data_IF_257389531868
#
_entry.id   IF_257389531868
#
_cell.length_a   1.000
_cell.length_b   1.000
_cell.length_c   1.000
_cell.angle_alpha   90.00
_cell.angle_beta   90.00
_cell.angle_gamma   90.00
#
_symmetry.space_group_name_H-M   'P 1'
#
loop_
_entity.id
_entity.type
_entity.pdbx_description
1 polymer ?
#
# COMPACT_ATOMS: atom_id res chain seq x y z
N UNK A 1 51.54 17.62 27.19
CA UNK A 1 51.25 16.16 28.36
C UNK A 1 50.20 15.54 27.97
N UNK A 2 49.89 14.63 26.90
CA UNK A 2 49.40 13.80 27.06
C UNK A 2 48.05 13.50 26.86
N UNK A 3 47.48 12.62 25.98
CA UNK A 3 46.72 11.60 25.50
C UNK A 3 45.50 11.74 25.58
N UNK A 4 44.40 11.05 24.74
CA UNK A 4 44.53 10.55 23.82
C UNK A 4 43.64 9.85 22.36
N UNK A 5 44.18 9.82 21.32
CA UNK A 5 42.83 9.39 20.34
C UNK A 5 42.79 8.08 20.68
N UNK A 6 41.19 7.72 20.51
CA UNK A 6 40.60 6.46 20.17
C UNK A 6 39.62 6.67 18.79
N UNK A 7 40.62 5.92 17.93
CA UNK A 7 39.92 5.14 16.76
C UNK A 7 38.98 4.78 16.83
N UNK A 8 37.37 4.88 16.23
CA UNK A 8 36.48 3.80 16.65
C UNK A 8 36.41 3.33 14.85
N UNK A 9 37.15 2.36 14.57
CA UNK A 9 36.74 1.31 13.25
C UNK A 9 35.67 0.65 13.98
N UNK A 10 34.38 1.32 13.42
CA UNK A 10 33.16 0.41 13.52
C UNK A 10 33.11 -0.58 11.96
N UNK A 11 33.14 -1.99 12.05
CA UNK A 11 33.35 -2.98 11.35
C UNK A 11 31.95 -2.68 10.15
N UNK A 12 32.37 -3.10 9.31
CA UNK A 12 31.30 -3.83 7.78
C UNK A 12 29.92 -4.73 8.29
N UNK A 13 29.85 -5.36 8.87
CA UNK A 13 29.45 -6.08 9.81
C UNK A 13 28.46 -5.80 10.11
N UNK A 14 27.75 -5.09 10.97
CA UNK A 14 26.74 -4.02 11.51
C UNK A 14 26.05 -3.23 10.84
N UNK A 15 26.50 -2.67 9.36
CA UNK A 15 25.51 -2.37 8.34
C UNK A 15 24.80 -2.84 7.75
N UNK A 16 25.17 -4.43 6.98
CA UNK A 16 24.07 -5.38 6.59
C UNK A 16 23.03 -6.11 7.50
N UNK A 17 23.48 -5.64 8.84
CA UNK A 17 22.45 -6.31 9.29
C UNK A 17 21.18 -5.12 9.34
N UNK A 18 21.05 -3.57 8.97
CA UNK A 18 19.96 -2.52 9.11
C UNK A 18 19.35 -2.57 7.70
N UNK A 19 19.65 -2.53 6.46
CA UNK A 19 19.10 -2.60 5.46
C UNK A 19 18.48 -4.13 5.17
N UNK A 20 19.63 -5.26 6.13
CA UNK A 20 18.58 -6.66 5.49
C UNK A 20 17.40 -6.51 7.44
N UNK A 21 17.07 -5.20 7.95
CA UNK A 21 16.09 -5.52 9.27
C UNK A 21 14.79 -4.44 8.05
N UNK A 22 15.32 -3.72 7.43
CA UNK A 22 13.77 -2.93 7.04
C UNK A 22 13.37 -3.95 5.53
N UNK A 23 13.83 -5.06 5.27
CA UNK A 23 14.02 -6.13 4.40
C UNK A 23 13.57 -7.50 4.88
N UNK A 24 13.87 -7.61 6.28
CA UNK A 24 13.30 -8.85 7.14
C UNK A 24 12.25 -8.58 7.86
N UNK A 25 12.14 -7.64 7.80
CA UNK A 25 9.96 -7.30 8.46
C UNK A 25 9.31 -7.34 7.23
N UNK A 26 9.68 -6.46 6.23
CA UNK A 26 8.67 -7.48 4.71
C UNK A 26 8.62 -8.87 4.50
N UNK A 27 9.92 -9.55 5.00
CA UNK A 27 10.30 -10.72 4.79
C UNK A 27 9.10 -11.63 5.92
N UNK A 28 9.12 -11.40 7.25
CA UNK A 28 8.93 -11.99 7.98
C UNK A 28 6.91 -12.16 8.02
N UNK A 29 6.33 -11.01 7.20
CA UNK A 29 5.08 -10.71 7.07
C UNK A 29 4.77 -11.53 5.98
N UNK A 30 5.46 -11.97 5.00
CA UNK A 30 5.17 -12.81 3.93
C UNK A 30 5.93 -14.26 3.99
N UNK A 31 6.37 -14.59 4.95
CA UNK A 31 6.81 -16.00 4.98
C UNK A 31 5.60 -16.64 6.17
N UNK A 32 5.37 -16.04 7.55
CA UNK A 32 4.45 -16.61 8.23
C UNK A 32 3.10 -16.92 8.16
N UNK A 33 2.61 -17.29 6.60
CA UNK A 33 1.27 -17.69 6.33
C UNK A 33 1.71 -18.98 5.49
N UNK A 34 2.64 -19.49 5.64
CA UNK A 34 2.99 -20.90 5.12
C UNK A 34 2.68 -22.03 6.05
N UNK A 35 1.31 -22.09 6.24
CA UNK A 35 0.48 -23.14 6.97
C UNK A 35 0.38 -24.01 5.83
N UNK A 36 1.25 -25.21 6.06
CA UNK A 36 0.73 -26.50 5.00
C UNK A 36 -0.49 -27.01 4.81
N UNK A 37 -1.46 -26.79 4.27
CA UNK A 37 -2.99 -27.22 4.06
C UNK A 37 -2.91 -28.23 2.59
N UNK A 38 -2.55 -29.76 3.14
CA UNK A 38 -3.08 -30.69 2.23
C UNK A 38 -4.35 -30.79 2.08
N UNK A 39 -4.22 -31.11 0.41
CA UNK A 39 -5.46 -30.71 -0.24
C UNK A 39 -6.12 -31.97 -0.02
N UNK A 40 -7.87 -31.38 -0.58
CA UNK A 40 -8.87 -31.89 -0.20
C UNK A 40 -9.65 -32.25 -1.65
N UNK A 41 -9.49 -33.34 -1.82
CA UNK A 41 -9.46 -34.51 -3.39
C UNK A 41 -10.62 -33.68 -4.22
N UNK A 42 -10.37 -32.95 -4.94
CA UNK A 42 -11.27 -32.90 -6.28
C UNK A 42 -10.82 -34.04 -6.96
N UNK A 43 -11.80 -34.45 -7.86
CA UNK A 43 -11.47 -35.65 -8.64
C UNK A 43 -10.40 -34.52 -10.49
N UNK A 44 -9.36 -35.31 -10.84
CA UNK A 44 -8.51 -34.41 -11.82
C UNK A 44 -9.48 -33.56 -13.09
N UNK A 45 -10.38 -34.64 -13.29
CA UNK A 45 -11.20 -33.57 -14.22
C UNK A 45 -11.99 -32.31 -14.10
N UNK A 46 -12.59 -31.86 -13.60
CA UNK A 46 -12.79 -30.48 -13.02
C UNK A 46 -11.66 -29.75 -12.73
N UNK A 47 -10.35 -30.21 -12.30
CA UNK A 47 -9.34 -29.65 -11.81
C UNK A 47 -8.61 -28.26 -13.69
N UNK A 48 -8.42 -30.07 -14.52
CA UNK A 48 -8.29 -29.33 -15.62
C UNK A 48 -9.36 -28.27 -16.45
N UNK A 49 -10.09 -28.46 -16.07
CA UNK A 49 -11.55 -27.87 -16.93
C UNK A 49 -11.34 -26.25 -16.33
N UNK A 50 -10.94 -26.05 -15.28
CA UNK A 50 -11.43 -25.14 -14.88
C UNK A 50 -10.01 -24.06 -15.06
N UNK A 51 -8.80 -24.92 -15.55
CA UNK A 51 -7.14 -24.46 -15.48
C UNK A 51 -7.33 -24.30 -17.04
N UNK A 52 -8.34 -25.13 -17.97
CA UNK A 52 -8.16 -24.28 -19.31
C UNK A 52 -9.65 -23.43 -19.53
N UNK A 53 -10.86 -23.24 -18.48
CA UNK A 53 -11.24 -22.06 -18.62
C UNK A 53 -10.06 -20.78 -18.28
N UNK A 54 -9.64 -20.79 -17.64
CA UNK A 54 -8.51 -19.38 -17.19
C UNK A 54 -7.64 -19.70 -18.12
N UNK A 55 -7.29 -20.35 -18.86
CA UNK A 55 -6.19 -20.55 -19.68
C UNK A 55 -6.24 -19.54 -21.40
N UNK A 56 -8.01 -19.56 -21.51
CA UNK A 56 -8.63 -19.28 -22.30
C UNK A 56 -8.27 -17.55 -22.15
N UNK A 57 -8.26 -16.95 -20.85
CA UNK A 57 -8.04 -15.66 -20.38
C UNK A 57 -9.74 -14.98 -20.44
N UNK A 58 -10.11 -15.27 -19.36
CA UNK A 58 -11.57 -15.02 -19.32
C UNK A 58 -11.48 -13.11 -18.97
N UNK A 59 -11.25 -12.55 -19.95
CA UNK A 59 -11.86 -11.18 -19.67
C UNK A 59 -12.55 -10.30 -18.72
N UNK A 60 -11.66 -9.82 -17.69
CA UNK A 60 -12.92 -9.38 -16.28
C UNK A 60 -12.61 -7.85 -16.70
N UNK A 61 -14.58 -7.32 -16.77
CA UNK A 61 -14.07 -6.19 -16.36
C UNK A 61 -15.05 -5.82 -14.96
N UNK A 62 -14.09 -5.21 -14.32
CA UNK A 62 -14.33 -4.44 -12.92
C UNK A 62 -15.05 -2.74 -13.10
N UNK A 63 -16.18 -2.69 -13.10
CA UNK A 63 -17.06 -1.43 -12.72
C UNK A 63 -15.63 -0.24 -12.91
N UNK A 64 -15.37 0.76 -13.87
CA UNK A 64 -15.03 1.62 -13.91
C UNK A 64 -13.16 1.64 -14.16
N UNK A 65 -13.14 -0.03 -14.05
CA UNK A 65 -11.88 -0.72 -14.72
C UNK A 65 -11.51 -1.00 -16.29
N UNK A 66 -10.04 -1.26 -16.51
CA UNK A 66 -10.24 -0.99 -17.93
C UNK A 66 -10.30 -2.58 -18.06
N UNK A 67 -10.92 -3.22 -18.72
CA UNK A 67 -10.80 -4.82 -19.43
C UNK A 67 -9.50 -5.61 -19.46
N UNK A 68 -9.10 -6.74 -18.71
CA UNK A 68 -8.12 -7.58 -18.57
C UNK A 68 -8.33 -8.58 -18.81
N UNK A 69 -7.24 -9.53 -19.54
CA UNK A 69 -7.27 -10.90 -19.63
C UNK A 69 -6.59 -11.25 -18.66
N UNK A 70 -6.95 -12.24 -17.61
CA UNK A 70 -6.08 -12.69 -16.49
C UNK A 70 -5.55 -14.04 -16.95
N UNK A 71 -4.09 -13.93 -17.18
CA UNK A 71 -3.05 -15.42 -17.70
C UNK A 71 -3.11 -16.06 -16.32
N UNK A 72 -2.25 -15.00 -15.61
CA UNK A 72 -1.90 -15.72 -14.57
C UNK A 72 -2.17 -15.10 -13.41
N UNK A 73 -1.86 -15.78 -12.19
CA UNK A 73 -2.50 -14.64 -10.80
C UNK A 73 -1.08 -14.13 -9.95
N UNK A 74 -0.05 -14.63 -10.07
CA UNK A 74 0.99 -14.13 -9.22
C UNK A 74 2.13 -14.17 -10.45
N UNK A 75 2.69 -13.00 -10.31
CA UNK A 75 3.99 -12.30 -10.88
C UNK A 75 4.95 -13.25 -10.97
N UNK A 76 6.08 -13.99 -11.38
CA UNK A 76 7.50 -14.28 -10.90
C UNK A 76 7.75 -13.79 -9.86
N UNK A 77 8.04 -12.41 -9.71
CA UNK A 77 8.38 -11.47 -8.41
C UNK A 77 7.76 -11.94 -7.40
N UNK A 78 6.44 -12.09 -7.55
CA UNK A 78 5.33 -12.82 -5.90
C UNK A 78 5.67 -14.12 -6.70
N UNK A 79 6.36 -15.25 -6.42
CA UNK A 79 6.69 -16.26 -6.51
C UNK A 79 8.19 -16.40 -5.66
N UNK A 80 9.12 -15.49 -6.03
CA UNK A 80 10.50 -15.60 -5.51
C UNK A 80 10.09 -15.30 -4.23
N UNK A 81 11.06 -16.27 -3.20
CA UNK A 81 11.28 -15.71 -1.80
C UNK A 81 11.84 -14.46 -1.86
N UNK A 82 11.41 -13.63 -0.99
CA UNK A 82 11.29 -12.19 -0.70
C UNK A 82 12.62 -12.04 -0.61
N UNK A 83 13.50 -12.48 0.15
CA UNK A 83 14.96 -12.52 0.36
C UNK A 83 15.75 -12.28 -0.68
N UNK A 84 15.25 -13.35 -1.73
CA UNK A 84 16.11 -13.49 -3.17
C UNK A 84 15.40 -12.41 -3.80
N UNK A 85 14.23 -12.40 -3.81
CA UNK A 85 13.83 -11.00 -4.80
C UNK A 85 14.94 -9.62 -4.29
N UNK A 86 14.70 -8.96 -3.34
CA UNK A 86 15.00 -7.93 -3.13
C UNK A 86 16.86 -8.38 -2.37
N UNK A 87 17.41 -9.56 -2.95
CA UNK A 87 19.25 -8.91 -2.53
C UNK A 87 19.50 -8.19 -3.67
N UNK A 88 19.17 -8.56 -5.41
CA UNK A 88 19.80 -7.32 -6.35
C UNK A 88 19.38 -5.88 -5.98
N UNK A 89 18.40 -5.49 -5.20
CA UNK A 89 17.69 -4.10 -4.93
C UNK A 89 18.91 -3.71 -3.87
N UNK A 90 19.24 -4.56 -2.93
CA UNK A 90 19.91 -4.26 -1.44
C UNK A 90 21.07 -3.92 -2.40
N UNK A 91 21.91 -4.96 -3.10
CA UNK A 91 23.01 -4.57 -3.60
C UNK A 91 23.13 -3.19 -4.54
N UNK A 92 22.20 -2.83 -5.33
CA UNK A 92 21.78 -1.65 -6.04
C UNK A 92 21.66 -0.92 -5.17
N UNK A 93 21.25 -0.15 -3.89
CA UNK A 93 20.99 0.52 -2.65
C UNK A 93 22.44 0.45 -2.13
N UNK A 94 23.28 -0.44 -1.50
CA UNK A 94 24.67 -0.28 -1.47
C UNK A 94 25.42 0.55 -2.16
N UNK A 95 25.66 -0.11 -3.76
CA UNK A 95 26.11 0.91 -4.40
C UNK A 95 25.68 2.40 -4.78
N UNK A 96 24.40 2.75 -4.72
CA UNK A 96 23.68 4.30 -4.64
C UNK A 96 23.89 4.82 -3.70
N UNK A 97 24.09 4.22 -2.23
CA UNK A 97 24.72 4.72 -0.84
C UNK A 97 26.44 5.14 -0.97
N UNK A 98 27.04 4.27 -1.63
CA UNK A 98 28.20 4.49 -1.53
C UNK A 98 28.36 5.58 -2.67
N UNK A 99 27.97 5.90 -3.75
CA UNK A 99 27.94 6.81 -4.84
C UNK A 99 27.82 8.03 -4.48
N UNK A 100 26.35 8.48 -3.57
CA UNK A 100 26.12 9.35 -3.14
C UNK A 100 26.30 9.93 -1.75
N UNK A 101 27.31 8.86 -1.03
CA UNK A 101 27.85 8.92 -0.08
C UNK A 101 27.10 9.41 1.49
N UNK A 102 25.82 8.33 1.20
CA UNK A 102 24.70 8.74 2.06
C UNK A 102 23.82 7.43 2.35
N UNK A 103 23.81 6.42 3.19
CA UNK A 103 22.89 5.44 3.52
C UNK A 103 21.42 5.54 3.47
N UNK A 104 21.06 6.65 4.19
CA UNK A 104 19.89 7.33 4.52
C UNK A 104 19.18 8.45 3.60
N UNK A 105 19.85 8.55 2.71
CA UNK A 105 19.37 9.71 1.58
C UNK A 105 17.94 10.12 1.42
N UNK A 106 17.24 8.62 0.98
CA UNK A 106 16.25 8.53 1.00
C UNK A 106 15.06 9.05 1.89
N UNK A 107 15.99 9.27 3.08
CA UNK A 107 15.00 9.96 4.38
C UNK A 107 14.86 11.15 3.96
N UNK A 108 15.55 12.35 3.29
CA UNK A 108 15.03 13.86 2.94
C UNK A 108 14.25 13.45 1.20
N UNK A 109 14.26 12.67 0.83
CA UNK A 109 13.45 12.16 -0.46
C UNK A 109 12.26 14.07 -0.73
N UNK A 110 11.23 13.93 0.68
CA UNK A 110 10.77 14.31 1.21
C UNK A 110 10.75 15.56 2.21
N UNK A 111 11.31 16.54 2.06
CA UNK A 111 12.00 17.23 3.20
C UNK A 111 10.97 17.59 4.88
N UNK A 112 9.60 17.89 4.39
CA UNK A 112 8.51 17.97 4.95
C UNK A 112 7.93 16.62 5.53
N UNK A 113 8.13 15.60 5.08
CA UNK A 113 7.18 14.51 5.67
C UNK A 113 9.13 13.91 6.93
N UNK A 114 8.01 13.04 7.98
CA UNK A 114 8.86 12.55 8.23
C UNK A 114 9.86 11.67 7.98
N UNK A 115 11.02 11.52 8.68
CA UNK A 115 12.01 10.11 7.30
C UNK A 115 11.52 10.13 6.19
N UNK A 116 11.25 11.19 5.02
CA UNK A 116 10.96 11.24 3.76
C UNK A 116 9.96 10.69 3.45
N UNK A 117 8.82 10.02 4.41
CA UNK A 117 8.30 8.97 4.24
C UNK A 117 8.43 7.49 4.22
N UNK A 118 9.91 7.36 4.47
CA UNK A 118 10.44 5.85 4.43
C UNK A 118 10.07 4.87 5.75
N UNK A 119 9.26 5.48 6.81
CA UNK A 119 9.41 4.68 7.89
C UNK A 119 8.69 5.95 9.25
N UNK A 120 7.25 5.25 9.87
CA UNK A 120 6.47 6.14 10.86
C UNK A 120 5.84 7.08 10.48
N UNK A 121 6.12 7.55 9.64
CA UNK A 121 5.02 8.90 9.15
C UNK A 121 3.34 8.17 9.54
N UNK A 122 3.28 9.25 9.65
CA UNK A 122 1.56 9.77 9.59
C UNK A 122 0.81 10.12 8.36
N UNK A 123 -0.49 9.06 8.02
CA UNK A 123 -0.69 9.67 7.00
C UNK A 123 -1.61 10.50 6.39
N UNK A 124 -2.18 11.26 7.71
CA UNK A 124 -2.55 12.82 8.01
C UNK A 124 -1.71 13.69 7.46
N UNK A 125 -0.32 13.34 7.83
CA UNK A 125 0.93 14.28 7.15
C UNK A 125 0.83 14.72 5.88
N UNK A 126 0.58 13.94 5.17
CA UNK A 126 0.70 14.11 3.70
C UNK A 126 -0.53 14.64 3.40
N UNK A 127 -2.11 14.19 3.46
CA UNK A 127 -3.32 14.52 3.23
C UNK A 127 -3.02 16.57 3.70
N UNK A 128 -2.81 16.32 4.59
CA UNK A 128 -2.65 18.09 5.26
C UNK A 128 -2.06 19.12 4.95
N UNK A 129 -0.86 18.55 4.28
CA UNK A 129 -0.25 19.60 3.12
C UNK A 129 -0.79 19.64 1.70
N UNK A 130 -1.82 18.61 1.16
CA UNK A 130 -2.53 19.36 0.36
C UNK A 130 -3.51 20.68 0.44
N UNK A 131 -3.10 21.51 -0.40
CA UNK A 131 -3.86 23.01 0.06
C UNK A 131 -4.96 22.90 -0.26
N UNK A 132 -6.26 23.80 0.50
CA UNK A 132 -7.52 23.79 0.76
C UNK A 132 -8.19 23.71 -0.44
N UNK A 133 -8.06 24.68 -1.34
CA UNK A 133 -8.54 24.69 -2.90
C UNK A 133 -8.38 23.48 -3.23
N UNK A 134 -7.58 22.08 -2.98
CA UNK A 134 -6.74 21.11 -3.43
C UNK A 134 -7.82 20.18 -2.72
N UNK A 135 -8.40 20.27 -1.53
CA UNK A 135 -8.97 19.44 -0.76
C UNK A 135 -10.06 18.47 -1.36
N UNK A 136 -10.88 18.89 -2.68
CA UNK A 136 -11.80 17.90 -3.41
C UNK A 136 -11.70 16.72 -3.48
N UNK A 137 -10.35 16.74 -4.19
CA UNK A 137 -9.02 15.70 -4.68
C UNK A 137 -8.81 14.63 -3.55
N UNK A 138 -9.07 15.43 -1.72
CA UNK A 138 -8.78 14.29 -1.12
C UNK A 138 -10.26 13.64 -0.33
N UNK A 139 -10.21 11.89 -0.33
CA UNK A 139 -11.37 11.69 0.35
C UNK A 139 -11.30 12.47 1.93
N UNK A 140 -12.38 12.64 2.33
CA UNK A 140 -12.50 13.48 3.77
C UNK A 140 -12.00 12.58 5.00
N UNK A 141 -11.12 13.34 5.39
CA UNK A 141 -10.77 12.61 6.82
C UNK A 141 -10.39 13.28 8.07
N UNK A 142 -10.42 12.17 9.18
CA UNK A 142 -10.43 12.38 10.74
C UNK A 142 -9.44 12.38 11.03
N UNK A 143 -8.13 12.65 11.19
CA UNK A 143 -7.42 12.23 12.84
C UNK A 143 -7.87 12.21 13.79
N UNK A 144 -7.86 11.57 14.87
CA UNK A 144 -8.46 11.23 16.29
C UNK A 144 -7.44 10.63 16.87
N UNK A 145 -6.73 11.32 18.65
CA UNK A 145 -5.66 10.22 19.24
C UNK A 145 -6.95 9.99 20.40
N UNK A 146 -6.48 8.43 20.33
CA UNK A 146 -7.60 7.95 21.53
C UNK A 146 -6.57 8.36 22.89
N UNK A 147 -7.09 9.22 23.62
CA UNK A 147 -6.40 9.51 24.99
C UNK A 147 -6.39 8.30 25.92
N UNK A 148 -4.99 8.51 26.25
CA UNK A 148 -5.17 7.32 27.60
C UNK A 148 -5.32 7.52 28.88
N UNK A 149 -5.43 8.87 29.10
CA UNK A 149 -6.25 8.98 30.59
C UNK A 149 -7.56 8.56 30.37
N UNK A 150 -8.75 9.06 29.29
CA UNK A 150 -9.48 9.29 29.01
C UNK A 150 -10.73 7.37 29.09
N UNK A 151 -11.56 7.49 29.19
CA UNK A 151 -12.34 6.16 29.33
C UNK A 151 -12.36 5.88 27.88
N UNK A 152 -12.92 4.62 27.71
CA UNK A 152 -13.31 4.00 26.00
C UNK A 152 -14.48 4.93 25.50
N UNK A 153 -15.27 5.46 26.59
CA UNK A 153 -16.81 5.65 26.10
C UNK A 153 -16.66 6.96 26.16
N UNK A 154 -15.78 7.65 26.92
CA UNK A 154 -15.86 9.22 26.35
C UNK A 154 -14.74 9.77 25.17
N UNK A 155 -13.49 8.58 24.74
CA UNK A 155 -12.72 8.73 23.63
C UNK A 155 -14.02 8.74 22.62
N UNK A 156 -14.71 7.85 22.50
CA UNK A 156 -15.84 7.57 21.88
C UNK A 156 -16.87 8.65 21.27
N UNK A 157 -17.39 8.93 22.47
CA UNK A 157 -18.28 10.18 22.55
C UNK A 157 -17.52 11.14 21.89
N UNK A 158 -16.02 11.66 22.35
CA UNK A 158 -15.78 13.10 21.71
C UNK A 158 -15.34 12.62 20.40
N UNK A 159 -14.78 11.14 19.62
CA UNK A 159 -14.43 10.81 18.27
C UNK A 159 -15.81 11.06 17.75
N UNK A 160 -17.21 10.68 18.56
CA UNK A 160 -18.60 10.95 17.66
C UNK A 160 -18.88 12.43 17.37
N UNK A 161 -18.49 13.40 18.27
CA UNK A 161 -18.41 14.81 18.12
C UNK A 161 -18.02 15.71 16.90
N UNK A 162 -16.44 15.07 16.89
CA UNK A 162 -15.61 15.52 15.93
C UNK A 162 -16.22 14.87 14.48
N UNK A 163 -16.17 13.94 14.98
CA UNK A 163 -16.70 13.20 13.20
C UNK A 163 -18.41 14.27 12.55
N UNK A 164 -19.00 14.23 13.41
CA UNK A 164 -20.08 15.32 13.46
C UNK A 164 -20.08 16.96 13.03
N UNK A 165 -18.64 17.31 13.58
CA UNK A 165 -18.14 18.26 13.52
C UNK A 165 -17.58 19.02 11.79
N UNK A 166 -16.92 17.45 11.95
CA UNK A 166 -16.26 17.02 10.35
C UNK A 166 -17.02 17.14 9.31
N UNK A 167 -18.53 16.98 9.74
CA UNK A 167 -19.47 16.24 8.40
C UNK A 167 -19.28 14.84 7.94
N UNK A 168 -18.61 14.00 8.47
CA UNK A 168 -18.60 12.85 8.34
C UNK A 168 -19.46 11.82 8.92
N UNK A 169 -20.01 11.11 7.73
CA UNK A 169 -20.95 10.30 7.71
C UNK A 169 -20.67 8.64 7.57
N UNK A 170 -21.40 7.76 8.18
CA UNK A 170 -21.00 6.18 8.43
C UNK A 170 -21.29 6.00 6.58
N UNK A 171 -21.16 4.87 6.20
CA UNK A 171 -19.64 3.93 6.29
C UNK A 171 -18.69 5.10 6.44
N UNK A 172 -17.31 4.58 7.13
CA UNK A 172 -16.36 5.03 7.17
C UNK A 172 -15.08 3.91 7.05
N UNK A 173 -14.24 4.90 6.35
CA UNK A 173 -12.72 3.50 6.80
C UNK A 173 -11.92 3.79 7.62
N UNK A 174 -11.73 3.23 8.87
CA UNK A 174 -11.20 3.59 9.97
C UNK A 174 -9.85 2.66 9.86
N UNK A 175 -8.46 3.45 10.07
CA UNK A 175 -7.31 2.98 9.97
C UNK A 175 -6.37 3.54 10.74
N UNK A 176 -5.22 2.59 11.31
CA UNK A 176 -4.16 3.71 12.31
C UNK A 176 -3.52 4.48 11.19
N UNK A 177 -3.06 6.09 11.92
CA UNK A 177 -2.54 6.83 11.37
C UNK A 177 -1.11 6.82 10.71
N UNK A 178 -0.71 5.60 11.95
CA UNK A 178 0.76 5.16 11.60
C UNK A 178 0.30 4.00 11.25
N UNK A 179 0.98 2.90 9.90
CA UNK A 179 1.15 2.12 9.86
C UNK A 179 1.03 1.74 8.67
N UNK A 180 1.78 0.72 7.90
CA UNK A 180 1.71 0.13 6.59
C UNK A 180 0.67 -1.17 5.88
N UNK A 181 0.95 -1.41 4.70
CA UNK A 181 0.34 -2.95 4.46
C UNK A 181 -1.33 -3.03 4.88
N UNK A 182 -1.94 -2.11 5.27
CA UNK A 182 -3.73 -2.34 4.88
C UNK A 182 -3.17 -2.81 6.66
N UNK A 183 -2.43 -2.79 7.53
CA UNK A 183 -2.69 -3.25 8.85
C UNK A 183 -3.33 -2.31 9.80
N UNK A 184 -4.51 -3.06 10.62
CA UNK A 184 -5.48 -2.29 11.38
C UNK A 184 -6.60 -1.56 10.40
N UNK A 185 -6.72 -1.90 9.00
CA UNK A 185 -7.93 -1.17 8.06
C UNK A 185 -8.86 -2.04 8.14
N UNK A 186 -10.39 -1.18 8.58
CA UNK A 186 -11.68 -1.90 8.36
C UNK A 186 -12.28 -0.76 8.36
N UNK A 187 -13.60 -1.27 7.36
CA UNK A 187 -14.72 -0.43 6.84
C UNK A 187 -15.36 -0.43 8.03
N UNK A 188 -15.96 0.59 8.44
CA UNK A 188 -17.16 1.05 9.63
C UNK A 188 -18.29 1.32 9.23
N UNK A 189 -19.68 0.54 9.27
CA UNK A 189 -20.59 1.16 8.73
C UNK A 189 -21.90 1.54 9.72
N UNK A 190 -21.36 1.19 10.62
CA UNK A 190 -22.26 1.91 12.19
C UNK A 190 -21.44 2.44 13.14
N UNK A 191 -22.47 3.07 14.09
CA UNK A 191 -21.07 3.65 15.26
C UNK A 191 -20.61 1.98 16.37
N UNK A 192 -21.60 1.34 15.88
CA UNK A 192 -21.51 -0.04 16.67
C UNK A 192 -20.45 -0.37 16.21
N UNK A 193 -19.91 -0.46 15.20
CA UNK A 193 -18.19 -1.32 14.36
C UNK A 193 -17.64 -0.23 14.70
N UNK A 194 -17.93 1.35 15.10
CA UNK A 194 -16.81 1.80 15.47
C UNK A 194 -15.92 1.92 16.58
N UNK A 195 -17.07 1.69 17.98
CA UNK A 195 -16.87 0.98 19.03
C UNK A 195 -16.28 -0.14 18.91
N UNK A 196 -16.45 -1.07 18.82
CA UNK A 196 -15.78 -2.71 18.36
C UNK A 196 -14.52 -2.23 18.11
N UNK A 197 -14.01 -1.41 16.79
CA UNK A 197 -13.04 -0.99 16.82
C UNK A 197 -11.84 -0.17 17.21
N UNK A 198 -12.40 0.51 18.11
CA UNK A 198 -11.83 1.16 19.28
C UNK A 198 -11.98 0.73 20.61
N UNK A 199 -12.58 -0.46 20.97
CA UNK A 199 -11.83 -1.39 22.12
C UNK A 199 -11.03 -1.99 21.80
N UNK A 200 -10.38 -2.72 20.91
CA UNK A 200 -8.99 -3.33 20.51
C UNK A 200 -8.10 -2.11 19.75
N UNK A 201 -8.30 -1.40 19.67
CA UNK A 201 -7.04 -0.22 19.08
C UNK A 201 -6.01 0.39 20.20
N UNK A 202 -5.26 0.53 20.04
CA UNK A 202 -4.55 1.32 21.43
C UNK A 202 -4.43 2.10 21.95
N UNK A 203 -4.40 2.39 23.23
CA UNK A 203 -4.73 4.18 23.67
C UNK A 203 -3.46 4.54 23.69
N UNK A 204 -3.46 6.05 23.34
CA UNK A 204 -2.20 7.43 22.99
C UNK A 204 -1.70 7.25 21.54
N UNK A 205 -2.39 6.18 20.95
CA UNK A 205 -2.30 6.21 19.20
C UNK A 205 -3.80 6.63 18.88
N UNK A 206 -3.17 7.46 17.18
CA UNK A 206 -4.38 8.12 16.38
C UNK A 206 -4.66 7.48 15.17
N UNK A 207 -6.22 7.42 15.19
CA UNK A 207 -7.13 6.41 14.12
C UNK A 207 -7.12 7.42 13.31
N UNK A 208 -7.03 7.35 12.09
CA UNK A 208 -7.48 7.88 11.25
C UNK A 208 -9.32 7.23 10.25
N UNK A 209 -9.73 8.14 10.33
CA UNK A 209 -11.75 8.00 10.13
C UNK A 209 -11.64 8.90 8.78
N UNK A 210 -11.54 8.07 7.46
CA UNK A 210 -11.64 8.45 6.06
C UNK A 210 -13.23 7.72 5.88
N UNK A 211 -13.56 8.77 4.76
CA UNK A 211 -15.02 8.86 3.94
C UNK A 211 -14.75 7.75 3.49
N UNK A 212 -16.00 6.44 3.05
CA UNK A 212 -15.43 5.19 2.14
C UNK A 212 -16.05 6.07 0.71
N UNK A 213 -15.17 5.54 -0.13
CA UNK A 213 -15.60 5.87 -1.36
C UNK A 213 -16.11 4.66 -2.42
N UNK A 214 -17.23 5.13 -2.65
CA UNK A 214 -17.66 3.66 -3.53
C UNK A 214 -17.13 3.27 -4.60
N UNK A 215 -16.29 4.20 -5.30
CA UNK A 215 -16.03 3.89 -6.70
C UNK A 215 -14.85 2.24 -6.48
N UNK A 216 -15.05 1.82 -8.11
CA UNK A 216 -14.99 0.44 -7.81
C UNK A 216 -13.41 0.23 -8.34
N UNK A 217 -12.56 1.38 -9.10
CA UNK A 217 -11.28 1.79 -9.76
C UNK A 217 -10.33 1.88 -8.66
N UNK A 218 -9.13 1.53 -8.54
CA UNK A 218 -8.65 1.97 -7.47
C UNK A 218 -6.88 1.99 -8.49
N UNK A 219 -6.18 2.88 -8.36
CA UNK A 219 -4.83 2.72 -8.86
C UNK A 219 -3.60 3.55 -7.87
N UNK A 220 -2.50 3.05 -8.03
CA UNK A 220 -1.15 3.90 -6.75
C UNK A 220 -0.46 4.35 -8.33
N UNK A 221 -0.55 5.76 -8.30
CA UNK A 221 -0.11 7.02 -9.28
C UNK A 221 1.37 7.25 -8.20
N UNK A 222 2.60 6.53 -8.74
CA UNK A 222 3.86 6.90 -8.83
C UNK A 222 4.52 8.44 -9.33
N UNK A 223 4.22 9.44 -8.28
CA UNK A 223 4.96 10.45 -8.97
C UNK A 223 6.43 10.80 -8.19
N UNK A 224 7.20 11.46 -9.45
CA UNK A 224 8.77 12.15 -9.53
C UNK A 224 9.16 13.36 -9.77
N UNK A 225 9.64 14.37 -9.02
CA UNK A 225 9.81 15.46 -9.48
C UNK A 225 11.27 15.54 -8.84
N UNK A 226 12.20 15.99 -9.25
CA UNK A 226 13.57 16.30 -9.07
C UNK A 226 12.97 17.62 -8.46
N UNK A 227 14.08 18.62 -7.48
CA UNK A 227 14.34 19.14 -6.78
C UNK A 227 14.38 20.40 -7.92
N UNK A 228 15.25 20.64 -8.68
CA UNK A 228 15.79 21.62 -9.86
C UNK A 228 14.80 21.68 -10.70
N UNK A 229 14.07 20.71 -10.89
CA UNK A 229 13.06 20.55 -12.03
C UNK A 229 11.60 21.08 -11.18
N UNK A 230 11.11 22.44 -12.92
CA UNK A 230 10.10 22.90 -12.13
C UNK A 230 8.55 22.00 -12.16
N UNK A 231 8.84 21.12 -13.31
CA UNK A 231 7.37 19.95 -13.27
C UNK A 231 8.01 18.29 -12.73
N UNK A 232 7.19 17.87 -12.53
CA UNK A 232 7.33 16.14 -12.23
C UNK A 232 6.49 15.52 -13.14
N UNK A 233 6.68 13.82 -13.36
CA UNK A 233 5.93 13.13 -14.17
C UNK A 233 5.49 11.87 -13.27
N UNK A 234 4.54 11.15 -13.51
CA UNK A 234 4.42 9.82 -13.37
C UNK A 234 5.01 8.71 -14.15
N UNK A 235 5.67 8.51 -12.71
CA UNK A 235 6.57 7.18 -13.17
C UNK A 235 6.22 6.26 -13.30
N UNK A 236 4.98 5.80 -12.78
CA UNK A 236 4.28 4.79 -12.34
C UNK A 236 2.99 4.59 -12.04
N UNK A 237 1.73 4.40 -13.52
CA UNK A 237 0.40 3.77 -12.83
C UNK A 237 0.58 2.23 -12.90
N UNK A 238 -0.26 1.76 -11.82
CA UNK A 238 -0.96 0.85 -11.50
C UNK A 238 -2.13 0.53 -10.67
N UNK A 239 -2.93 -0.62 -11.65
CA UNK A 239 -3.96 -0.74 -11.49
C UNK A 239 -4.07 -1.65 -9.96
N UNK A 240 -4.95 -1.52 -8.93
CA UNK A 240 -5.28 -2.54 -7.91
C UNK A 240 -6.32 -2.91 -7.92
N UNK A 241 -6.51 -4.49 -8.29
CA UNK A 241 -7.96 -5.38 -8.41
C UNK A 241 -7.71 -6.44 -6.70
N UNK A 242 -9.13 -5.87 -6.21
CA UNK A 242 -9.31 -6.19 -5.04
C UNK A 242 -9.73 -7.91 -5.10
N UNK A 243 -9.50 -8.93 -4.12
CA UNK A 243 -9.62 -10.40 -4.19
C UNK A 243 -11.03 -10.30 -4.35
N UNK A 244 -11.59 -10.87 -5.70
CA UNK A 244 -12.72 -11.34 -5.87
C UNK A 244 -13.18 -12.75 -6.37
N UNK A 245 -14.45 -13.32 -6.58
CA UNK A 245 -14.38 -14.57 -7.34
C UNK A 245 -15.51 -13.74 -8.55
N UNK A 246 -15.92 -14.58 -9.76
CA UNK A 246 -16.91 -15.07 -10.58
C UNK A 246 -17.75 -16.07 -10.62
N UNK A 247 -18.82 -15.72 -10.29
CA UNK A 247 -20.13 -16.15 -10.29
C UNK A 247 -20.30 -17.51 -11.05
N UNK A 248 -20.86 -18.61 -11.47
CA UNK A 248 -20.57 -19.77 -12.54
C UNK A 248 -22.32 -19.71 -12.41
N UNK A 249 -23.17 -19.58 -11.96
CA UNK A 249 -24.52 -19.61 -11.55
C UNK A 249 -24.97 -21.04 -10.90
N UNK A 250 -24.14 -21.76 -10.58
CA UNK A 250 -23.95 -23.42 -10.41
C UNK A 250 -23.43 -23.38 -8.92
N UNK A 251 -21.65 -23.03 -8.45
CA UNK A 251 -21.01 -23.06 -7.55
C UNK A 251 -21.57 -22.17 -6.35
N UNK A 252 -21.02 -22.71 -5.10
CA UNK A 252 -21.54 -21.83 -4.08
C UNK A 252 -20.34 -20.83 -3.57
N UNK A 253 -20.48 -19.29 -3.43
CA UNK A 253 -19.59 -18.82 -3.11
C UNK A 253 -18.59 -19.37 -2.41
N UNK A 254 -18.50 -20.19 -1.64
CA UNK A 254 -17.90 -21.42 -0.86
C UNK A 254 -16.70 -22.27 -1.64
N UNK A 255 -17.55 -22.66 -2.43
CA UNK A 255 -16.43 -23.66 -3.61
C UNK A 255 -16.06 -22.52 -4.12
N UNK A 256 -16.67 -21.33 -5.06
CA UNK A 256 -16.00 -20.32 -5.79
C UNK A 256 -14.70 -20.22 -5.33
N UNK A 257 -14.28 -20.16 -3.56
CA UNK A 257 -13.20 -19.46 -3.12
C UNK A 257 -11.86 -20.28 -2.79
N UNK A 258 -12.66 -21.72 -2.88
CA UNK A 258 -11.64 -22.82 -2.81
C UNK A 258 -10.99 -23.35 -4.03
N UNK A 259 -11.96 -23.02 -5.30
CA UNK A 259 -11.68 -23.60 -6.58
C UNK A 259 -10.68 -22.49 -7.28
N UNK A 260 -10.93 -21.13 -7.29
CA UNK A 260 -10.34 -20.11 -7.55
C UNK A 260 -8.80 -20.13 -7.61
N UNK A 261 -8.20 -20.06 -8.58
CA UNK A 261 -6.55 -20.16 -8.29
C UNK A 261 -6.00 -18.66 -7.50
N UNK A 262 -6.86 -17.86 -8.18
CA UNK A 262 -6.39 -16.32 -6.72
C UNK A 262 -6.77 -16.18 -5.57
N UNK A 263 -7.83 -16.90 -5.25
CA UNK A 263 -8.35 -17.29 -3.88
C UNK A 263 -8.13 -17.81 -3.05
N UNK A 264 -7.39 -19.16 -3.77
CA UNK A 264 -7.73 -20.63 -2.76
C UNK A 264 -6.64 -20.45 -1.90
N UNK A 265 -5.48 -19.63 -2.03
CA UNK A 265 -4.30 -19.51 -1.20
C UNK A 265 -4.39 -18.91 0.18
N UNK A 266 -5.81 -17.85 -0.10
CA UNK A 266 -6.33 -17.39 1.42
C UNK A 266 -7.73 -18.02 1.69
N UNK A 267 -8.26 -18.66 0.90
CA UNK A 267 -9.52 -19.22 1.21
C UNK A 267 -9.74 -19.01 2.68
N UNK A 268 -9.24 -20.04 3.68
CA UNK A 268 -9.54 -19.56 5.01
C UNK A 268 -9.78 -17.99 5.35
N UNK A 269 -9.48 -16.84 5.13
CA UNK A 269 -9.34 -15.87 5.50
C UNK A 269 -10.66 -14.87 4.74
N UNK A 270 -10.96 -15.92 3.55
CA UNK A 270 -11.99 -15.26 2.40
C UNK A 270 -13.20 -15.60 3.22
N UNK A 271 -13.32 -17.20 3.34
CA UNK A 271 -14.17 -17.78 3.77
C UNK A 271 -14.59 -16.99 5.15
N UNK A 272 -13.64 -16.45 6.00
CA UNK A 272 -14.46 -15.84 7.37
C UNK A 272 -15.18 -14.49 7.16
N UNK A 273 -14.05 -14.30 6.30
CA UNK A 273 -14.93 -12.01 5.76
C UNK A 273 -15.94 -12.18 4.92
N UNK A 274 -16.37 -13.61 4.19
CA UNK A 274 -17.69 -13.62 3.38
C UNK A 274 -18.73 -14.54 4.48
N UNK A 275 -18.58 -15.24 5.74
CA UNK A 275 -19.27 -16.19 6.19
C UNK A 275 -20.66 -15.95 6.22
N UNK A 276 -21.42 -15.96 6.29
CA UNK A 276 -23.21 -14.93 6.20
C UNK A 276 -23.31 -15.86 4.65
N UNK A 277 -22.26 -15.38 4.18
CA UNK A 277 -22.84 -15.46 2.49
C UNK A 277 -22.26 -17.01 1.41
N UNK A 278 -21.66 -17.57 2.21
CA UNK A 278 -20.41 -18.94 1.80
C UNK A 278 -21.78 -20.02 1.14
N UNK A 279 -22.61 -19.91 1.53
CA UNK A 279 -24.09 -21.24 0.87
C UNK A 279 -24.37 -19.99 -0.64
N UNK A 280 -24.81 -18.91 -0.34
CA UNK A 280 -25.46 -18.09 -1.63
C UNK A 280 -24.57 -19.04 -2.98
N UNK A 281 -25.65 -19.15 -3.88
CA UNK A 281 -24.99 -19.51 -5.51
C UNK A 281 -24.68 -18.52 -5.88
N UNK A 282 -23.99 -17.32 -6.29
CA UNK A 282 -23.90 -15.78 -7.51
C UNK A 282 -23.95 -16.20 -8.88
N UNK A 283 -25.32 -15.72 -9.41
CA UNK A 283 -25.31 -15.77 -10.72
C UNK A 283 -23.96 -15.61 -11.51
N UNK A 284 -24.17 -16.53 -13.08
CA UNK A 284 -22.97 -16.25 -13.53
C UNK A 284 -23.00 -14.44 -14.31
N UNK A 285 -21.52 -14.27 -14.29
CA UNK A 285 -20.73 -13.40 -14.67
C UNK A 285 -21.00 -12.72 -13.36
N UNK A 286 -21.39 -12.96 -12.44
CA UNK A 286 -21.84 -11.93 -10.98
C UNK A 286 -20.34 -11.86 -10.26
N UNK A 287 -19.66 -10.22 -10.08
CA UNK A 287 -18.39 -10.73 -9.54
C UNK A 287 -18.69 -9.83 -8.03
N UNK A 288 -18.22 -11.08 -7.23
CA UNK A 288 -18.28 -11.18 -5.53
C UNK A 288 -16.86 -11.15 -4.96
N UNK A 289 -17.00 -9.19 -4.53
CA UNK A 289 -15.47 -8.71 -4.13
C UNK A 289 -15.59 -9.66 -2.53
N UNK A 290 -14.15 -10.47 -2.00
CA UNK A 290 -13.87 -10.72 -0.94
C UNK A 290 -13.21 -10.14 0.32
N UNK A 291 -12.51 -9.09 0.21
CA UNK A 291 -11.92 -8.20 0.32
C UNK A 291 -12.19 -6.90 -0.12
N UNK A 292 -12.24 -5.51 1.13
CA UNK A 292 -12.04 -4.05 1.13
C UNK A 292 -10.08 -3.65 1.06
N UNK A 293 -9.62 -4.76 1.14
CA UNK A 293 -8.22 -4.74 1.25
C UNK A 293 -7.36 -4.64 -0.08
N UNK A 294 -7.37 -3.80 -0.93
CA UNK A 294 -6.29 -4.03 -2.16
C UNK A 294 -4.46 -4.17 -1.79
N UNK A 295 -4.70 -4.96 -1.21
CA UNK A 295 -3.18 -5.45 -0.80
C UNK A 295 -2.99 -7.31 -0.93
N UNK A 296 -1.61 -6.99 -1.83
CA UNK A 296 -1.06 -8.83 -1.90
C UNK A 296 -1.47 -9.07 -0.86
N UNK A 297 -1.35 -8.91 0.38
CA UNK A 297 -1.31 -9.75 1.63
C UNK A 297 -3.01 -10.05 1.93
N UNK A 298 -3.96 -9.43 1.19
CA UNK A 298 -5.32 -9.95 1.24
C UNK A 298 -5.89 -10.83 -0.23
N UNK A 299 -5.03 -11.02 -1.19
CA UNK A 299 -5.14 -11.13 -2.11
C UNK A 299 -5.23 -10.59 -3.46
N UNK A 300 -5.02 -9.52 -3.34
CA UNK A 300 -4.59 -8.37 -4.37
C UNK A 300 -3.89 -8.47 -5.35
N UNK A 301 -4.52 -8.20 -6.38
CA UNK A 301 -3.41 -8.22 -7.50
C UNK A 301 -2.71 -7.22 -8.33
N UNK A 302 -2.23 -6.62 -8.80
CA UNK A 302 -1.83 -5.45 -9.87
C UNK A 302 -1.43 -5.49 -10.85
N UNK A 303 -1.94 -4.78 -11.74
CA UNK A 303 -1.52 -5.00 -13.06
C UNK A 303 -1.17 -3.06 -13.84
N UNK A 304 -0.04 -3.21 -14.61
CA UNK A 304 0.33 -2.47 -15.56
C UNK A 304 -0.25 -1.45 -15.97
N UNK A 305 -0.42 -0.13 -15.90
CA UNK A 305 -1.71 0.90 -16.57
C UNK A 305 -0.64 1.92 -17.05
N UNK A 306 0.38 1.60 -17.10
CA UNK A 306 0.95 2.73 -18.01
C UNK A 306 0.59 2.98 -19.42
N UNK A 307 -0.30 2.73 -20.06
CA UNK A 307 -0.91 2.57 -20.56
C UNK A 307 -1.88 3.97 -21.05
N UNK A 308 -2.58 3.82 -20.04
CA UNK A 308 -3.64 5.05 -19.42
C UNK A 308 -2.98 6.34 -18.99
N UNK A 309 -1.67 6.15 -18.55
CA UNK A 309 -0.54 7.82 -18.61
C UNK A 309 -1.08 8.61 -19.43
N UNK A 310 -1.45 9.80 -19.03
CA UNK A 310 -2.18 10.79 -20.36
C UNK A 310 -1.77 12.62 -19.60
N UNK A 311 -0.62 13.39 -20.85
CA UNK A 311 -0.60 14.73 -20.30
C UNK A 311 -1.75 15.21 -19.19
N UNK A 312 -2.81 14.78 -19.62
CA UNK A 312 -3.78 15.76 -18.57
C UNK A 312 -3.88 15.04 -17.20
N UNK A 313 -3.70 13.97 -17.14
CA UNK A 313 -3.73 12.88 -15.80
C UNK A 313 -2.43 13.21 -15.13
N UNK A 314 -1.47 13.45 -15.86
CA UNK A 314 0.31 14.06 -15.45
C UNK A 314 0.03 15.07 -15.13
N UNK A 315 -0.26 16.07 -15.42
CA UNK A 315 -0.56 17.60 -15.35
C UNK A 315 -1.17 18.06 -13.78
N UNK A 316 -2.57 16.83 -14.02
CA UNK A 316 -3.51 16.82 -12.27
C UNK A 316 -2.57 16.61 -11.06
N UNK A 317 -2.09 15.37 -11.39
CA UNK A 317 -0.85 14.90 -10.30
C UNK A 317 0.11 15.64 -10.01
N UNK A 318 0.79 16.37 -10.93
CA UNK A 318 1.87 17.64 -10.91
C UNK A 318 1.20 18.48 -9.77
N UNK A 319 0.19 19.06 -10.34
CA UNK A 319 -0.03 20.69 -10.16
C UNK A 319 -0.19 20.02 -8.40
N UNK A 320 -0.98 19.14 -8.22
CA UNK A 320 -1.42 18.59 -6.52
C UNK A 320 0.07 18.42 -5.71
N UNK A 321 0.83 17.61 -6.29
CA UNK A 321 2.12 17.33 -5.78
C UNK A 321 3.26 18.40 -5.55
N UNK A 322 2.93 19.74 -6.62
CA UNK A 322 4.04 21.04 -6.65
C UNK A 322 3.40 22.01 -5.49
N UNK A 323 2.29 21.48 -4.97
CA UNK A 323 1.58 22.73 -4.34
C UNK A 323 1.66 21.95 -2.57
N UNK A 324 2.40 20.64 -2.62
CA UNK A 324 2.80 20.15 -1.22
C UNK A 324 4.02 20.51 -1.41
N UNK A 325 4.43 20.90 -0.19
CA UNK A 325 5.88 21.65 0.75
C UNK A 325 6.80 20.50 0.16
N UNK A 326 7.64 20.80 -0.41
CA UNK A 326 8.90 19.72 -1.23
C UNK A 326 8.68 18.79 -1.09
N UNK A 327 7.09 17.97 -1.75
CA UNK A 327 6.67 16.68 -2.54
C UNK A 327 7.64 16.29 -3.76
N UNK A 328 8.66 15.53 -3.57
CA UNK A 328 9.23 15.46 -5.14
C UNK A 328 8.96 13.76 -5.29
N UNK A 329 9.07 13.10 -4.32
CA UNK A 329 8.47 11.86 -5.07
C UNK A 329 7.56 10.62 -3.97
N UNK A 330 6.75 10.25 -4.13
CA UNK A 330 5.92 9.65 -3.91
C UNK A 330 4.27 8.64 -4.43
N UNK A 331 4.04 7.89 -3.60
CA UNK A 331 2.72 6.97 -4.83
C UNK A 331 1.47 8.35 -4.27
N UNK A 332 0.95 8.11 -4.69
CA UNK A 332 -0.52 8.27 -4.30
C UNK A 332 -1.72 7.38 -4.72
N UNK A 333 -2.53 6.64 -3.64
CA UNK A 333 -3.47 5.76 -3.71
C UNK A 333 -4.50 6.32 -3.90
N UNK A 334 -5.74 6.03 -5.06
CA UNK A 334 -6.64 7.16 -5.89
C UNK A 334 -7.80 5.99 -5.66
N UNK A 335 -9.12 6.16 -5.50
CA UNK A 335 -9.93 5.45 -5.79
C UNK A 335 -10.65 6.85 -7.57
N UNK A 336 -11.36 5.82 -8.18
CA UNK A 336 -11.63 6.59 -9.73
C UNK A 336 -13.21 6.08 -9.70
N UNK A 337 -14.08 6.71 -10.46
CA UNK A 337 -14.74 6.54 -11.11
C UNK A 337 -14.88 5.95 -12.22
N UNK A 338 -14.22 6.41 -13.41
CA UNK A 338 -14.14 5.44 -14.22
C UNK A 338 -12.29 5.44 -15.05
N UNK A 339 -11.87 4.70 -15.79
CA UNK A 339 -10.51 4.66 -16.67
C UNK A 339 -10.67 6.25 -17.42
N UNK A 340 -11.90 6.68 -18.01
CA UNK A 340 -11.83 7.36 -19.09
C UNK A 340 -11.23 8.72 -18.11
N UNK A 341 -12.06 8.45 -16.90
CA UNK A 341 -12.48 9.80 -16.43
C UNK A 341 -10.72 10.27 -15.44
N UNK A 342 -10.37 9.09 -15.11
CA UNK A 342 -9.14 9.13 -14.67
C UNK A 342 -7.96 9.51 -15.66
N UNK A 343 -8.08 9.53 -17.08
CA UNK A 343 -6.98 9.34 -18.08
C UNK A 343 -7.54 11.20 -18.43
N UNK A 344 -8.71 11.50 -18.21
CA UNK A 344 -8.49 13.22 -18.27
C UNK A 344 -8.38 13.76 -17.14
N UNK A 345 -7.61 13.61 -16.00
CA UNK A 345 -7.16 14.03 -14.94
C UNK A 345 -8.25 14.52 -13.97
N UNK A 346 -9.33 13.57 -13.93
CA UNK A 346 -10.87 13.79 -13.43
C UNK A 346 -11.25 12.35 -12.74
N UNK A 347 -12.52 12.83 -11.67
CA UNK A 347 -13.26 11.61 -11.39
C UNK A 347 -12.36 11.10 -10.27
N UNK A 348 -11.24 11.28 -9.70
CA UNK A 348 -10.86 10.51 -8.65
C UNK A 348 -10.65 11.31 -7.18
N UNK A 349 -10.21 10.58 -6.71
CA UNK A 349 -10.21 10.78 -4.77
C UNK A 349 -8.68 10.14 -4.55
N UNK A 350 -8.13 10.90 -4.23
CA UNK A 350 -7.22 10.49 -2.88
C UNK A 350 -6.90 10.00 -1.49
N UNK A 351 -6.99 8.61 -1.07
CA UNK A 351 -7.16 7.68 -0.44
C UNK A 351 -5.74 8.05 0.44
N UNK A 352 -4.91 7.95 0.00
CA UNK A 352 -3.20 7.95 1.10
C UNK A 352 -2.41 8.10 0.13
N UNK A 353 -1.31 8.91 0.55
CA UNK A 353 -0.40 9.33 -0.24
C UNK A 353 1.10 8.69 0.87
N UNK A 354 2.06 8.15 -0.20
CA UNK A 354 3.09 7.22 0.25
C UNK A 354 4.11 7.75 0.05
N UNK A 355 5.26 7.89 0.99
CA UNK A 355 6.37 8.85 0.32
C UNK A 355 7.67 7.70 -0.01
N UNK A 356 8.60 7.89 0.18
CA UNK A 356 10.17 7.05 -0.07
C UNK A 356 9.96 5.80 0.01
N UNK A 357 8.87 4.88 0.75
CA UNK A 357 8.99 3.45 1.07
C UNK A 357 7.89 3.18 -0.06
N UNK A 358 7.16 3.80 -1.07
CA UNK A 358 6.29 3.51 -2.03
C UNK A 358 7.05 2.51 -2.91
N UNK A 359 6.36 1.70 -3.40
CA UNK A 359 7.12 1.17 -4.63
C UNK A 359 6.11 0.95 -6.01
N UNK A 360 6.31 0.90 -7.12
CA UNK A 360 5.75 1.12 -8.68
C UNK A 360 4.80 -0.12 -8.48
N UNK A 361 3.08 -0.17 -8.39
CA UNK A 361 2.86 -1.15 -8.05
C UNK A 361 2.77 -2.45 -9.81
N UNK A 362 2.90 -2.02 -10.51
CA UNK A 362 3.13 -2.39 -11.90
C UNK A 362 4.45 -3.77 -11.67
N UNK A 363 4.93 -4.00 -10.88
CA UNK A 363 6.14 -5.30 -10.37
C UNK A 363 5.30 -6.12 -10.30
N UNK A 364 4.48 -5.99 -9.66
CA UNK A 364 3.71 -7.07 -9.68
C UNK A 364 2.69 -7.61 -10.31
N UNK A 365 2.85 -7.03 -11.79
CA UNK A 365 1.89 -7.65 -12.70
C UNK A 365 2.28 -9.09 -12.64
N UNK A 366 1.43 -10.24 -12.71
CA UNK A 366 1.17 -11.24 -13.38
C UNK A 366 2.19 -11.74 -14.69
N UNK A 367 2.11 -10.65 -15.37
CA UNK A 367 2.59 -11.11 -17.00
C UNK A 367 3.63 -9.64 -16.79
N UNK A 368 4.35 -9.21 -16.35
CA UNK A 368 5.69 -8.81 -15.81
C UNK A 368 6.81 -9.37 -15.80
N UNK A 369 7.89 -9.53 -16.84
CA UNK A 369 9.06 -10.26 -16.65
C UNK A 369 9.66 -9.36 -15.92
N UNK A 370 10.97 -10.41 -14.54
CA UNK A 370 12.06 -9.73 -13.06
C UNK A 370 12.86 -9.07 -14.27
N UNK A 371 13.19 -9.59 -15.16
CA UNK A 371 14.09 -7.91 -15.88
C UNK A 371 13.66 -6.52 -15.69
N UNK A 372 12.02 -6.75 -15.99
CA UNK A 372 11.43 -5.82 -16.35
C UNK A 372 11.11 -4.79 -14.61
N UNK A 373 10.78 -5.58 -14.22
CA UNK A 373 10.74 -5.76 -12.60
C UNK A 373 11.84 -5.07 -12.01
N UNK A 374 13.00 -5.40 -12.10
CA UNK A 374 14.29 -4.77 -11.67
C UNK A 374 14.91 -3.87 -12.16
N UNK A 375 14.64 -3.51 -13.58
CA UNK A 375 14.81 -2.30 -14.07
C UNK A 375 13.72 -0.79 -13.39
N UNK A 376 12.83 -1.29 -13.03
CA UNK A 376 12.01 -0.51 -12.51
C UNK A 376 12.23 -0.32 -11.12
N UNK A 377 12.32 -1.16 -10.09
CA UNK A 377 13.04 -1.24 -8.56
C UNK A 377 14.78 -0.22 -9.08
N UNK A 378 15.21 -0.76 -9.85
CA UNK A 378 16.48 0.16 -9.72
C UNK A 378 16.37 1.51 -10.13
N UNK A 379 15.77 1.85 -11.36
CA UNK A 379 15.44 3.31 -11.39
C UNK A 379 14.90 4.07 -10.48
N UNK A 380 13.82 3.02 -9.49
CA UNK A 380 13.07 3.84 -8.53
C UNK A 380 14.08 4.46 -7.42
N UNK A 381 14.92 3.40 -7.39
CA UNK A 381 16.04 3.56 -6.14
C UNK A 381 16.62 4.57 -6.56
N UNK A 382 17.40 4.93 -7.93
CA UNK A 382 18.66 5.97 -8.14
C UNK A 382 17.60 6.50 -8.47
N UNK A 383 16.16 7.43 -8.80
CA UNK A 383 15.80 8.15 -8.51
C UNK A 383 15.95 8.93 -7.10
N UNK A 384 15.29 8.21 -5.89
CA UNK A 384 15.49 8.47 -4.61
C UNK A 384 16.95 8.97 -4.45
N UNK A 385 17.81 8.68 -4.30
CA UNK A 385 19.41 8.66 -3.85
C UNK A 385 19.63 9.90 -4.59
N UNK A 386 19.26 9.55 -5.99
CA UNK A 386 19.39 11.25 -6.37
C UNK A 386 18.57 12.69 -5.84
N UNK A 387 17.48 12.66 -5.57
CA UNK A 387 16.52 13.43 -4.81
C UNK A 387 17.23 13.74 -3.63
N UNK A 388 17.50 12.78 -2.59
CA UNK A 388 17.91 12.67 -1.06
C UNK A 388 19.37 13.55 -1.25
N UNK A 389 20.25 13.37 -2.67
CA UNK A 389 21.77 13.95 -2.35
C UNK A 389 21.04 15.08 -2.88
N UNK A 390 20.30 16.14 -3.53
CA UNK A 390 20.03 17.44 -4.05
C UNK A 390 19.68 17.75 -3.07
N UNK A 391 18.53 17.36 -2.33
CA UNK A 391 18.07 17.76 -1.26
C UNK A 391 18.98 17.86 0.26
N UNK A 392 20.30 16.85 -0.10
CA UNK A 392 21.10 17.33 0.99
C UNK A 392 21.77 18.49 0.44
N UNK A 393 22.34 18.48 -0.27
CA UNK A 393 22.72 19.37 -0.76
C UNK A 393 22.59 21.29 -0.80
N UNK A 394 20.87 21.06 -0.53
CA UNK A 394 20.47 22.16 -0.02
C UNK A 394 20.05 22.05 1.31
N UNK A 395 20.73 21.02 2.13
CA UNK A 395 21.02 21.57 3.53
C UNK A 395 19.81 20.72 4.28
N UNK A 396 18.78 19.86 4.10
CA UNK A 396 18.09 19.43 4.36
C UNK A 396 19.47 17.93 5.07
N UNK A 397 18.89 17.27 6.16
CA UNK A 397 20.02 16.42 6.78
C UNK A 397 18.98 15.18 6.84
N UNK A 398 19.82 14.05 6.25
CA UNK A 398 18.92 12.60 6.29
C UNK A 398 19.32 12.42 7.69
N UNK A 399 18.48 11.53 8.10
CA UNK A 399 17.81 10.51 9.22
C UNK A 399 19.17 10.12 9.97
N UNK A 400 19.84 9.95 11.18
CA UNK A 400 20.74 9.22 11.76
C UNK A 400 20.46 7.69 11.58
N UNK A 401 21.09 6.90 11.71
CA UNK A 401 20.90 5.55 11.45
C UNK A 401 19.93 4.76 12.44
N UNK A 402 20.40 5.07 13.97
CA UNK A 402 19.98 5.11 15.15
C UNK A 402 18.64 5.96 15.36
N UNK A 403 18.46 6.87 14.62
CA UNK A 403 16.65 7.08 14.51
C UNK A 403 16.01 6.07 14.02
N UNK A 404 16.60 5.76 12.21
CA UNK A 404 15.99 5.05 11.55
C UNK A 404 15.92 3.93 12.00
N UNK A 405 16.33 3.30 13.34
CA UNK A 405 15.97 2.12 13.88
C UNK A 405 15.01 2.09 14.97
N UNK A 406 15.15 3.06 15.80
CA UNK A 406 13.99 3.41 16.40
C UNK A 406 12.34 3.95 15.78
N UNK A 407 12.53 4.34 14.39
CA UNK A 407 11.21 4.41 14.45
C UNK A 407 10.83 2.71 13.63
N UNK A 408 12.07 2.12 12.88
CA UNK A 408 11.13 0.91 12.26
C UNK A 408 11.25 0.13 13.29
N UNK A 409 11.35 0.18 14.72
CA UNK A 409 11.27 -0.42 15.80
C UNK A 409 9.62 -0.04 16.25
N UNK A 410 9.23 1.14 16.35
CA UNK A 410 8.33 1.72 16.69
C UNK A 410 7.08 1.25 16.22
N UNK A 411 7.23 1.43 14.15
CA UNK A 411 6.06 1.17 13.44
C UNK A 411 5.65 -0.31 13.70
N UNK A 412 6.94 -0.97 13.76
CA UNK A 412 6.72 -2.44 14.01
C UNK A 412 6.17 -2.85 15.14
N UNK A 413 6.60 -1.97 16.55
CA UNK A 413 5.46 -2.54 17.57
C UNK A 413 4.00 -1.88 17.03
N UNK A 414 3.61 -1.08 16.68
CA UNK A 414 2.43 -0.95 16.72
C UNK A 414 1.50 -1.66 15.95
N UNK A 415 1.97 -2.13 14.46
CA UNK A 415 1.65 -3.04 13.73
C UNK A 415 0.92 -4.51 14.66
N UNK A 416 1.80 -4.62 15.66
CA UNK A 416 1.42 -5.81 16.10
C UNK A 416 0.10 -5.88 17.16
N UNK A 417 -0.23 -4.12 17.60
CA UNK A 417 -0.98 -3.94 18.38
C UNK A 417 -2.40 -3.40 17.62
N UNK A 418 -2.60 -3.44 16.93
CA UNK A 418 -3.70 -2.85 15.65
C UNK A 418 -4.44 -4.08 16.05
N UNK A 419 -5.77 -3.71 16.01
CA UNK A 419 -7.03 -4.37 15.38
C UNK A 419 -6.68 -5.36 14.20
N UNK A 420 -7.18 -6.35 14.01
CA UNK A 420 -7.42 -7.20 12.64
C UNK A 420 -7.99 -6.18 11.81
N UNK A 421 -7.73 -6.47 10.48
CA UNK A 421 -7.95 -6.05 9.82
C UNK A 421 -9.26 -6.44 8.97
N UNK A 422 -10.55 -6.04 8.83
CA UNK A 422 -11.36 -6.37 7.84
C UNK A 422 -12.03 -6.13 6.64
#
# INVERSE_FOLDING_TARGET
MNQSETAIAGTPRRMLGTVAGALSFRLRTMTRNRASIAPIGLSAPWRNALARLYRRGTEVALAGMPPRRIRTTISLAGRCPAVLFYLPVLLHCLRLAWRHRGFTLPSVANPNIECGGFRGESKMSYLDQIPGDLQSWVAPSLRFVLRADASRRNNLRALQEDLKRAGLRFPLVAKPDIGSQGYGVRLVATPGDLRVYLERFPRGEAVMLQRYIDWQGEAGILYVRQPDEPRGRIFSLGFRCFPHVIGDGKSTLGALIDTDPRTRRMARRHRKAVLPHLAKVPPSGEMVRLSLLGSVRAGAFYYDGQDYVTPALTARIDEIARRMPDFHFGRFDVRFESVEALRRGEGFQIMEVNGASAEALHIWDPDQSLTETYRVLFDQFRLLYEIGACNRDRGHRPIGLAAFLALQWRESSLLRRYPASG
#
